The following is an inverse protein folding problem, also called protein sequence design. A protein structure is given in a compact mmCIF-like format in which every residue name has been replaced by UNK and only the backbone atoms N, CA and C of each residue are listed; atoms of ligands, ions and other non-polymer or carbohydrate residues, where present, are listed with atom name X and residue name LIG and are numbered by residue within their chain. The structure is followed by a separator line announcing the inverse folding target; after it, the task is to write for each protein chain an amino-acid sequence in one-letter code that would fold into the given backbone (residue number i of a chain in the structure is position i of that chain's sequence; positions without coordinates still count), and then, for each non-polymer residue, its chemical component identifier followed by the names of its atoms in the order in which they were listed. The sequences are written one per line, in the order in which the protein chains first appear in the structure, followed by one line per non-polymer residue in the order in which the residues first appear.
data_IF_576336422600
#
_entry.id   IF_576336422600
#
_cell.length_a   1.000
_cell.length_b   1.000
_cell.length_c   1.000
_cell.angle_alpha   90.00
_cell.angle_beta   90.00
_cell.angle_gamma   90.00
#
_symmetry.space_group_name_H-M   'P 1'
#
loop_
_entity.id
_entity.type
_entity.pdbx_description
1 polymer ?
#
# COMPACT_ATOMS: atom_id res chain seq x y z
N UNK A 1 55.13 10.65 5.86
CA UNK A 1 53.99 11.63 4.96
C UNK A 1 52.81 10.69 4.81
N UNK A 2 52.64 8.97 5.30
CA UNK A 2 51.85 7.94 4.76
C UNK A 2 51.11 7.25 5.53
N UNK A 3 50.62 7.81 6.32
CA UNK A 3 50.58 7.01 7.49
C UNK A 3 48.78 7.46 7.76
N UNK A 4 47.95 8.31 7.17
CA UNK A 4 46.63 9.19 6.96
C UNK A 4 46.20 8.66 6.33
N UNK A 5 45.94 7.90 5.01
CA UNK A 5 45.20 7.55 4.20
C UNK A 5 44.21 6.62 4.54
N UNK A 6 44.57 5.47 5.38
CA UNK A 6 43.69 4.01 6.37
C UNK A 6 42.87 4.86 7.53
N UNK A 7 42.26 5.74 7.76
CA UNK A 7 41.69 6.02 8.57
C UNK A 7 40.06 6.36 7.74
N UNK A 8 40.22 6.77 6.58
CA UNK A 8 38.80 7.43 5.62
C UNK A 8 37.72 6.19 5.04
N UNK A 9 37.70 4.92 5.58
CA UNK A 9 37.44 3.54 4.89
C UNK A 9 36.28 3.20 5.82
N UNK A 10 35.84 3.57 7.14
CA UNK A 10 35.68 2.71 7.95
C UNK A 10 33.71 3.21 8.48
N UNK A 11 33.74 4.79 7.52
CA UNK A 11 32.39 5.21 7.78
C UNK A 11 31.63 5.56 6.70
N UNK A 12 30.24 4.46 6.94
CA UNK A 12 29.33 4.83 5.85
C UNK A 12 28.51 3.26 5.26
N UNK A 13 28.69 2.02 6.08
CA UNK A 13 28.09 1.40 5.75
C UNK A 13 26.89 1.38 6.73
N UNK A 14 26.28 2.16 6.77
CA UNK A 14 24.92 2.10 7.01
C UNK A 14 24.01 1.13 6.15
N UNK A 15 24.06 -0.35 6.91
CA UNK A 15 23.16 -0.85 6.29
C UNK A 15 21.74 -0.93 6.93
N UNK A 16 21.47 -0.33 6.13
CA UNK A 16 19.43 -0.75 6.36
C UNK A 16 19.36 -1.85 6.76
N UNK A 17 19.10 -2.54 7.74
CA UNK A 17 18.16 -3.50 8.05
C UNK A 17 17.04 -3.86 7.68
N UNK A 18 16.22 -4.17 6.15
CA UNK A 18 15.21 -4.36 5.63
C UNK A 18 14.43 -4.74 7.01
N UNK A 19 13.30 -4.35 7.94
CA UNK A 19 12.73 -5.01 8.74
C UNK A 19 11.42 -6.27 8.26
N UNK A 20 12.15 -7.22 8.06
CA UNK A 20 10.53 -8.20 7.92
C UNK A 20 9.91 -9.15 9.11
N UNK A 21 8.92 -8.19 8.54
CA UNK A 21 7.49 -8.29 9.93
C UNK A 21 6.19 -9.78 9.49
N UNK A 22 5.80 -10.10 9.58
CA UNK A 22 4.90 -10.95 9.02
C UNK A 22 3.71 -10.45 10.32
N UNK A 23 2.76 -10.41 9.76
CA UNK A 23 1.41 -9.87 10.54
C UNK A 23 0.27 -11.03 10.01
N UNK A 24 -0.63 -11.32 10.82
CA UNK A 24 -2.12 -12.27 10.60
C UNK A 24 -3.21 -11.44 10.65
N UNK A 25 -3.80 -11.03 9.58
CA UNK A 25 -4.91 -10.48 9.42
C UNK A 25 -5.97 -11.33 8.53
N UNK A 26 -7.44 -11.70 9.39
CA UNK A 26 -8.52 -12.04 8.80
C UNK A 26 -8.68 -12.02 7.31
N UNK A 27 -8.62 -10.80 7.22
CA UNK A 27 -8.57 -10.45 5.18
C UNK A 27 -8.19 -9.16 5.01
N UNK A 28 -7.36 -8.92 3.55
CA UNK A 28 -6.64 -7.39 3.20
C UNK A 28 -8.30 -6.63 2.70
N UNK A 29 -8.49 -5.74 2.96
CA UNK A 29 -9.36 -4.85 2.45
C UNK A 29 -8.89 -3.72 1.59
N UNK A 30 -9.16 -3.68 0.42
CA UNK A 30 -8.65 -2.97 -0.59
C UNK A 30 -9.04 -1.58 -0.39
N UNK A 31 -8.09 -0.02 -0.83
CA UNK A 31 -9.43 0.75 -0.13
C UNK A 31 -10.33 1.21 -1.52
N UNK A 32 -11.08 1.51 -1.29
CA UNK A 32 -12.40 1.99 -2.09
C UNK A 32 -11.69 3.15 -2.94
N UNK A 33 -10.96 3.77 -2.96
CA UNK A 33 -10.13 5.00 -3.20
C UNK A 33 -8.97 4.89 -3.45
N UNK A 34 -8.35 5.89 -4.64
CA UNK A 34 -6.90 5.54 -4.54
C UNK A 34 -6.39 7.09 -4.14
N UNK A 35 -5.27 6.22 -3.31
CA UNK A 35 -4.97 7.55 -2.34
C UNK A 35 -2.80 7.88 -3.08
N UNK A 36 -2.64 9.23 -3.01
CA UNK A 36 -1.46 9.51 -3.53
C UNK A 36 -0.38 9.46 -2.45
N UNK A 37 0.28 8.99 -2.98
CA UNK A 37 1.62 7.82 -2.42
C UNK A 37 1.21 6.59 -2.07
N UNK A 38 0.34 5.98 -2.80
CA UNK A 38 0.39 4.39 -2.75
C UNK A 38 0.47 3.64 -4.10
N UNK A 39 0.89 3.10 -4.63
CA UNK A 39 0.61 1.72 -5.74
C UNK A 39 0.26 0.14 -4.96
N UNK A 40 -0.98 -0.15 -5.83
CA UNK A 40 -1.48 -1.32 -5.38
C UNK A 40 -0.94 -2.32 -7.08
N UNK A 41 -0.19 -3.11 -6.55
CA UNK A 41 0.00 -4.55 -7.66
C UNK A 41 -0.60 -5.85 -7.10
N UNK A 42 -1.67 -5.86 -8.07
CA UNK A 42 -2.70 -7.43 -8.05
C UNK A 42 -1.43 -8.49 -8.50
N UNK A 43 -1.42 -9.72 -8.32
CA UNK A 43 -0.78 -10.99 -8.68
C UNK A 43 -2.16 -12.40 -8.62
N UNK A 44 -2.17 -13.08 -8.99
CA UNK A 44 -2.79 -14.46 -8.94
C UNK A 44 -2.70 -14.99 -7.66
N UNK A 45 -3.40 -15.78 -7.04
CA UNK A 45 -3.32 -16.76 -6.39
C UNK A 45 -2.53 -17.79 -6.74
N UNK A 46 -1.33 -17.94 -5.48
CA UNK A 46 -0.41 -18.95 -5.90
C UNK A 46 1.00 -18.72 -6.61
N UNK A 47 0.74 -17.24 -7.51
CA UNK A 47 1.94 -16.88 -8.71
C UNK A 47 2.10 -15.43 -8.56
N UNK A 48 3.30 -15.35 -9.53
CA UNK A 48 3.87 -13.98 -8.93
C UNK A 48 4.51 -12.94 -10.16
N UNK A 49 3.25 -13.59 -11.40
CA UNK A 49 3.15 -12.84 -12.37
C UNK A 49 2.10 -11.58 -11.87
N UNK A 50 2.61 -9.80 -12.46
CA UNK A 50 1.81 -9.21 -12.57
C UNK A 50 0.43 -9.01 -13.17
N UNK A 51 -0.82 -9.08 -12.86
CA UNK A 51 -1.96 -8.81 -13.20
C UNK A 51 -2.59 -7.30 -13.57
N UNK A 52 -2.31 -6.71 -12.73
CA UNK A 52 -2.88 -5.15 -12.44
C UNK A 52 -1.34 -4.41 -11.71
N UNK A 53 -1.93 -3.24 -12.28
CA UNK A 53 -0.87 -2.22 -11.52
C UNK A 53 -1.83 -0.95 -11.57
N UNK A 54 -2.34 -0.45 -10.11
CA UNK A 54 -3.30 0.97 -9.97
C UNK A 54 -2.37 1.88 -8.67
N UNK A 55 -2.75 3.07 -8.89
CA UNK A 55 -2.22 4.05 -8.02
C UNK A 55 -1.51 4.83 -8.45
N UNK A 56 -1.03 5.32 -7.90
CA UNK A 56 0.22 6.74 -7.70
C UNK A 56 1.61 6.48 -8.43
N UNK A 57 1.77 5.65 -9.95
CA UNK A 57 2.44 5.19 -10.34
C UNK A 57 3.98 6.56 -10.29
N UNK A 58 3.27 7.79 -10.68
CA UNK A 58 3.98 8.93 -11.14
C UNK A 58 4.67 9.50 -10.00
N UNK A 59 4.09 9.31 -8.71
CA UNK A 59 4.70 9.83 -7.21
C UNK A 59 5.65 8.33 -7.10
N UNK A 60 5.34 7.53 -7.37
CA UNK A 60 6.57 6.12 -7.32
C UNK A 60 7.78 6.78 -8.07
N UNK A 61 7.57 7.27 -9.25
CA UNK A 61 9.18 7.68 -9.28
C UNK A 61 9.97 8.93 -8.50
N UNK A 62 9.19 9.33 -7.75
CA UNK A 62 10.37 10.44 -7.22
C UNK A 62 10.44 10.09 -5.62
N UNK A 63 9.65 8.77 -5.07
CA UNK A 63 9.44 8.33 -4.26
C UNK A 63 11.25 8.21 -2.84
N UNK A 64 11.44 8.25 -1.68
CA UNK A 64 12.42 8.45 -1.11
C UNK A 64 12.33 7.04 -0.64
N UNK A 65 11.40 6.93 0.53
CA UNK A 65 11.40 5.62 1.39
C UNK A 65 10.25 4.86 0.68
N UNK A 66 10.22 3.67 0.56
CA UNK A 66 8.72 2.43 -0.26
C UNK A 66 8.96 1.70 1.01
N UNK A 67 7.63 0.98 1.59
CA UNK A 67 7.19 0.74 2.04
C UNK A 67 6.50 -1.02 1.01
N UNK A 68 6.92 -2.34 1.56
CA UNK A 68 6.01 -2.96 0.63
C UNK A 68 5.36 -3.86 1.44
N UNK A 69 3.57 -3.64 2.03
CA UNK A 69 3.12 -4.74 2.39
C UNK A 69 2.63 -5.90 1.07
N UNK A 70 3.10 -7.22 1.60
CA UNK A 70 2.63 -8.64 1.18
C UNK A 70 1.62 -9.10 1.63
N UNK A 71 0.34 -8.60 0.43
CA UNK A 71 -0.53 -9.92 0.98
C UNK A 71 -0.76 -11.38 0.08
N UNK A 72 -1.10 -12.21 1.64
CA UNK A 72 -0.71 -13.34 1.02
C UNK A 72 -1.85 -14.16 1.81
N UNK A 73 -2.44 -15.41 1.43
CA UNK A 73 -3.02 -16.48 1.96
C UNK A 73 -2.49 -17.16 3.16
N UNK A 74 -3.37 -17.59 4.13
CA UNK A 74 -2.57 -18.67 4.84
C UNK A 74 -2.39 -20.22 4.19
N UNK A 75 -3.04 -20.77 3.15
CA UNK A 75 -3.69 -21.86 2.44
C UNK A 75 -2.11 -22.07 1.65
N UNK A 76 -1.51 -22.75 1.07
CA UNK A 76 -2.47 -24.15 2.15
C UNK A 76 -1.32 -24.17 3.54
N UNK A 77 -2.36 -24.10 4.82
CA UNK A 77 -2.03 -23.84 5.84
C UNK A 77 -0.56 -24.94 6.24
N UNK A 78 -0.30 -23.90 6.90
CA UNK A 78 1.71 -24.13 7.67
C UNK A 78 2.66 -24.39 6.39
N UNK A 79 2.17 -24.04 5.01
CA UNK A 79 3.24 -24.07 4.26
C UNK A 79 4.02 -22.47 3.97
N UNK A 80 5.20 -22.47 3.73
CA UNK A 80 6.16 -21.12 3.93
C UNK A 80 5.51 -20.68 2.32
N UNK A 81 5.14 -19.45 2.42
CA UNK A 81 5.16 -19.04 1.14
C UNK A 81 6.12 -17.64 0.82
N UNK A 82 7.48 -18.05 1.81
CA UNK A 82 8.49 -17.05 1.82
C UNK A 82 9.28 -17.01 -0.08
N UNK A 83 8.93 -17.87 -0.60
CA UNK A 83 9.46 -18.32 -1.74
C UNK A 83 9.24 -17.40 -2.90
N UNK A 84 7.84 -17.63 -2.59
CA UNK A 84 6.79 -16.86 -3.18
C UNK A 84 6.76 -15.55 -3.37
N UNK A 85 6.48 -14.81 -1.50
CA UNK A 85 6.43 -13.83 -1.51
C UNK A 85 7.59 -12.95 -2.07
N UNK A 86 9.00 -13.45 -2.25
CA UNK A 86 10.18 -13.08 -2.28
C UNK A 86 10.06 -12.36 -4.00
N UNK A 87 9.32 -13.55 -4.73
CA UNK A 87 9.25 -13.71 -6.19
C UNK A 87 8.40 -12.84 -6.53
N UNK A 88 7.10 -12.31 -5.41
CA UNK A 88 6.67 -11.19 -5.97
C UNK A 88 7.03 -9.94 -6.00
N UNK A 89 7.84 -9.38 -4.62
CA UNK A 89 8.59 -8.38 -4.77
C UNK A 89 9.41 -8.48 -6.14
N UNK A 90 9.98 -9.52 -6.51
CA UNK A 90 11.03 -9.63 -7.12
C UNK A 90 10.86 -8.71 -8.49
N UNK A 91 9.28 -9.73 -8.94
CA UNK A 91 8.19 -9.48 -10.11
C UNK A 91 7.92 -7.76 -9.91
N UNK A 92 8.02 -7.41 -9.20
CA UNK A 92 7.68 -5.43 -8.85
C UNK A 92 9.09 -4.75 -8.72
N UNK A 93 10.02 -4.97 -8.50
CA UNK A 93 11.29 -4.18 -8.76
C UNK A 93 11.77 -4.51 -10.31
N UNK A 94 11.59 -5.59 -10.33
CA UNK A 94 11.44 -5.71 -12.26
C UNK A 94 10.72 -4.66 -13.16
N UNK A 95 9.38 -4.69 -12.60
CA UNK A 95 8.00 -4.10 -13.45
C UNK A 95 8.72 -2.46 -12.97
N UNK A 96 9.26 -1.68 -12.01
CA UNK A 96 9.89 -0.47 -11.37
C UNK A 96 11.50 -0.56 -11.45
N UNK A 97 12.48 -0.66 -12.20
CA UNK A 97 13.51 -0.99 -12.49
C UNK A 97 14.03 0.68 -11.78
N UNK A 98 13.52 1.82 -11.85
CA UNK A 98 13.98 2.71 -11.44
C UNK A 98 14.26 3.06 -10.21
N UNK A 99 13.39 1.93 -9.20
CA UNK A 99 13.74 1.52 -7.48
C UNK A 99 14.79 0.86 -7.53
N UNK A 100 15.78 1.66 -7.06
CA UNK A 100 16.43 1.53 -6.03
C UNK A 100 16.95 0.69 -4.39
N UNK A 101 17.37 -0.24 -4.26
CA UNK A 101 17.76 -1.40 -2.89
C UNK A 101 17.30 -0.03 -1.73
N UNK A 102 18.23 0.53 -1.84
CA UNK A 102 18.46 1.59 -0.40
C UNK A 102 17.19 2.21 0.07
N UNK A 103 16.16 2.41 -1.54
CA UNK A 103 14.76 3.22 -1.12
C UNK A 103 13.68 2.11 -0.37
N UNK A 104 13.92 0.49 -0.47
CA UNK A 104 13.31 -0.17 0.51
C UNK A 104 13.30 -0.11 2.26
N UNK A 105 12.33 0.97 2.60
CA UNK A 105 12.38 0.69 3.83
C UNK A 105 11.97 -0.19 5.03
N UNK A 106 10.94 -1.02 3.98
CA UNK A 106 10.76 -1.88 5.07
C UNK A 106 9.53 -2.92 4.15
N UNK A 107 9.59 -4.46 4.13
CA UNK A 107 9.15 -5.48 3.73
C UNK A 107 7.79 -6.08 4.88
N UNK A 108 6.75 -5.87 4.90
CA UNK A 108 5.76 -6.51 5.52
C UNK A 108 5.00 -7.66 4.90
N UNK A 109 4.73 -8.95 5.52
CA UNK A 109 4.13 -10.18 5.21
C UNK A 109 2.51 -10.01 6.00
N UNK A 110 1.81 -9.67 5.26
CA UNK A 110 0.37 -9.76 5.71
C UNK A 110 -0.32 -10.72 5.23
N UNK A 111 0.02 -12.11 6.19
CA UNK A 111 -0.81 -13.49 5.73
C UNK A 111 -2.61 -13.68 6.29
N UNK A 112 -3.43 -13.78 5.50
CA UNK A 112 -4.74 -13.91 5.37
C UNK A 112 -5.33 -15.14 5.97
N UNK A 113 -6.16 -14.93 7.15
CA UNK A 113 -6.53 -16.29 8.08
C UNK A 113 -7.63 -16.47 7.41
N UNK A 114 -8.50 -15.86 6.99
CA UNK A 114 -9.85 -16.53 6.57
C UNK A 114 -10.02 -17.17 4.84
N UNK A 115 -8.42 -17.43 4.54
CA UNK A 115 -7.74 -17.89 3.32
C UNK A 115 -7.45 -19.97 3.55
N UNK A 116 -7.73 -20.22 4.63
CA UNK A 116 -7.22 -21.55 5.23
C UNK A 116 -8.40 -23.27 4.18
N UNK A 117 -9.56 -22.22 3.21
CA UNK A 117 -9.38 -23.50 2.28
C UNK A 117 -9.34 -22.69 0.72
N UNK A 118 -9.11 -23.35 -0.19
CA UNK A 118 -8.27 -23.26 -1.32
C UNK A 118 -9.54 -22.33 -2.05
N UNK A 119 -10.56 -22.58 -2.05
CA UNK A 119 -11.93 -21.72 -2.96
C UNK A 119 -12.01 -20.72 -2.45
N UNK A 120 -12.03 -20.26 -0.80
CA UNK A 120 -11.38 -19.28 -0.51
C UNK A 120 -10.61 -18.26 -0.98
N UNK A 121 -9.47 -19.16 -0.34
CA UNK A 121 -8.15 -18.14 -0.75
C UNK A 121 -7.97 -17.77 -2.26
N UNK A 122 -8.45 -18.45 -3.48
CA UNK A 122 -8.25 -17.68 -4.25
C UNK A 122 -8.57 -16.15 -4.73
N UNK A 123 -10.08 -16.43 -4.05
CA UNK A 123 -11.08 -14.90 -3.95
C UNK A 123 -10.68 -14.33 -3.27
N UNK A 124 -9.22 -13.98 -2.22
CA UNK A 124 -8.89 -13.38 -1.56
C UNK A 124 -7.89 -11.89 -2.51
N UNK A 125 -7.78 -11.09 -2.05
CA UNK A 125 -6.32 -10.41 -2.61
C UNK A 125 -5.04 -10.77 -2.36
N UNK A 126 -3.97 -10.72 -3.60
CA UNK A 126 -2.72 -11.69 -3.86
C UNK A 126 -2.19 -10.52 -4.69
N UNK A 127 -1.09 -10.37 -3.64
CA UNK A 127 -0.11 -9.30 -4.46
C UNK A 127 0.74 -8.30 -3.16
N UNK A 128 0.90 -7.08 -3.95
CA UNK A 128 1.62 -6.18 -2.95
C UNK A 128 0.36 -4.55 -2.85
N UNK A 129 0.82 -4.14 -1.89
CA UNK A 129 0.29 -2.62 -1.30
C UNK A 129 1.52 -1.90 -1.50
N UNK A 130 1.99 -1.26 -1.88
CA UNK A 130 3.31 0.19 -1.83
C UNK A 130 2.56 1.26 -1.48
N UNK A 131 3.01 1.80 -0.35
CA UNK A 131 3.17 2.46 -0.07
C UNK A 131 4.21 3.74 0.10
N UNK A 132 4.62 5.07 -0.22
CA UNK A 132 5.94 5.70 -0.14
C UNK A 132 6.05 7.09 -0.29
N UNK A 133 7.00 7.55 0.04
CA UNK A 133 7.13 8.61 1.16
C UNK A 133 7.86 9.86 -0.14
N UNK A 134 7.44 10.65 -0.67
CA UNK A 134 8.46 11.31 -1.32
C UNK A 134 9.31 12.06 -0.97
N UNK A 135 10.61 11.98 -1.71
CA UNK A 135 11.73 12.64 -1.52
C UNK A 135 12.29 14.00 -0.91
N UNK A 136 12.69 14.18 0.83
CA UNK A 136 12.69 15.41 0.69
C UNK A 136 13.48 16.28 0.10
N UNK A 137 12.82 17.30 0.17
CA UNK A 137 14.06 18.41 -0.78
C UNK A 137 13.72 19.79 0.30
N UNK A 138 14.22 20.50 -0.61
CA UNK A 138 14.06 22.05 0.34
C UNK A 138 12.27 22.77 0.04
N UNK A 139 11.74 22.64 -0.74
CA UNK A 139 10.37 22.69 -0.89
C UNK A 139 9.29 22.26 -0.29
N UNK A 140 9.44 21.01 -0.05
CA UNK A 140 8.58 20.14 0.77
C UNK A 140 8.96 20.17 2.29
N UNK A 141 9.98 20.12 2.54
CA UNK A 141 10.75 20.27 3.88
C UNK A 141 10.47 21.78 3.98
N UNK A 142 9.70 23.14 3.68
CA UNK A 142 9.46 24.31 4.15
C UNK A 142 7.90 24.35 4.11
N UNK A 143 7.11 23.61 3.42
CA UNK A 143 6.06 23.08 3.10
C UNK A 143 5.37 22.31 4.90
N UNK A 144 6.67 21.09 5.48
CA UNK A 144 6.42 20.34 6.47
C UNK A 144 6.75 21.55 7.62
N UNK A 145 7.23 22.19 7.88
CA UNK A 145 7.77 22.96 8.71
C UNK A 145 6.24 24.41 8.85
N UNK A 146 6.01 24.84 7.66
CA UNK A 146 5.09 25.76 7.87
C UNK A 146 3.73 25.40 8.56
N UNK A 147 3.41 23.93 7.70
CA UNK A 147 2.05 22.82 8.35
C UNK A 147 2.39 22.44 10.33
N UNK A 148 3.66 22.53 10.47
CA UNK A 148 3.75 22.09 11.70
C UNK A 148 3.46 23.22 12.68
N UNK A 149 4.28 24.48 12.33
CA UNK A 149 4.00 25.43 12.86
C UNK A 149 2.10 26.13 13.09
N UNK A 150 2.22 25.62 12.08
CA UNK A 150 0.19 26.35 11.69
C UNK A 150 -0.15 24.94 13.45
N UNK A 151 -0.12 23.94 13.09
CA UNK A 151 -0.60 22.74 14.07
C UNK A 151 -0.26 23.39 15.65
N UNK A 152 1.10 23.61 15.67
CA UNK A 152 1.69 24.60 17.11
C UNK A 152 0.82 25.50 17.49
N UNK A 153 0.37 26.93 16.46
CA UNK A 153 -0.13 27.66 16.95
C UNK A 153 -1.82 27.46 17.29
N UNK A 154 -2.27 26.46 16.09
CA UNK A 154 -3.38 26.26 17.00
C UNK A 154 -4.12 25.03 17.71
N UNK A 155 -3.02 24.37 17.98
CA UNK A 155 -3.52 23.47 18.87
C UNK A 155 -4.07 22.30 18.51
N UNK A 156 -4.52 22.11 16.99
CA UNK A 156 -5.42 21.03 17.09
C UNK A 156 -4.43 20.69 15.23
N UNK A 157 -4.99 19.15 14.84
CA UNK A 157 -4.39 19.05 13.61
C UNK A 157 -5.34 19.77 13.16
N UNK A 158 -5.11 20.54 12.34
CA UNK A 158 -5.40 21.15 11.30
C UNK A 158 -6.67 20.41 10.06
N UNK A 159 -8.07 20.37 10.03
CA UNK A 159 -8.63 19.92 8.90
C UNK A 159 -8.46 19.65 7.70
N UNK A 160 -8.44 18.51 7.44
CA UNK A 160 -7.85 17.61 6.05
C UNK A 160 -9.09 18.57 5.59
N UNK A 161 -8.05 19.10 3.82
CA UNK A 161 -8.88 19.70 2.48
C UNK A 161 -9.84 19.16 2.72
N UNK A 162 -11.43 20.20 2.79
CA UNK A 162 -12.57 19.70 2.54
C UNK A 162 -12.36 20.06 0.82
N UNK A 163 -12.78 19.48 0.05
CA UNK A 163 -13.16 20.01 -1.72
C UNK A 163 -14.32 20.81 -1.63
N UNK A 164 -14.31 21.45 -2.75
CA UNK A 164 -15.14 22.52 -2.54
C UNK A 164 -16.16 22.36 -3.01
N UNK A 165 -17.14 23.83 -2.86
CA UNK A 165 -18.63 23.92 -2.70
C UNK A 165 -19.88 22.57 -3.61
N UNK A 166 -20.53 21.94 -3.36
CA UNK A 166 -21.41 21.77 -3.95
C UNK A 166 -22.83 23.30 -4.70
N UNK A 167 -22.42 23.87 -5.90
CA UNK A 167 -23.38 24.05 -6.28
C UNK A 167 -24.87 23.61 -6.40
N UNK A 168 -25.69 24.26 -6.01
CA UNK A 168 -27.08 23.60 -6.44
C UNK A 168 -27.96 23.20 -7.66
N UNK A 169 -27.81 22.15 -8.30
CA UNK A 169 -28.63 21.55 -9.48
C UNK A 169 -29.91 21.49 -9.12
N UNK A 170 -30.99 21.60 -8.71
CA UNK A 170 -32.23 21.02 -9.30
C UNK A 170 -32.44 19.18 -9.52
N UNK A 171 -33.18 18.77 -8.70
CA UNK A 171 -34.32 17.67 -8.68
C UNK A 171 -35.06 17.46 -9.85
N UNK A 172 -34.95 16.33 -10.41
CA UNK A 172 -36.06 16.03 -11.10
C UNK A 172 -35.74 14.46 -11.07
N UNK A 173 -36.95 13.78 -10.37
CA UNK A 173 -37.30 12.40 -10.19
C UNK A 173 -37.28 11.35 -11.66
N UNK A 174 -36.95 10.28 -11.81
CA UNK A 174 -37.20 9.90 -12.74
C UNK A 174 -37.43 8.15 -12.02
N UNK A 175 -38.58 7.72 -12.40
CA UNK A 175 -39.25 6.91 -11.62
C UNK A 175 -38.45 5.02 -12.15
N UNK A 176 -38.52 3.98 -11.41
CA UNK A 176 -38.74 2.56 -11.71
C UNK A 176 -36.78 2.41 -11.15
N UNK A 177 -37.50 0.70 -10.31
CA UNK A 177 -38.07 -0.17 -9.94
C UNK A 177 -38.36 -0.48 -8.88
N UNK A 178 -39.23 -1.05 -8.85
CA UNK A 178 -39.95 -1.89 -6.67
C UNK A 178 -39.15 -3.42 -6.90
N UNK A 179 -37.74 -4.07 -6.48
CA UNK A 179 -37.90 -4.95 -6.51
C UNK A 179 -39.16 -5.96 -5.87
N UNK A 180 -39.37 -7.03 -6.08
CA UNK A 180 -39.24 -8.32 -5.18
C UNK A 180 -38.91 -7.66 -3.56
N UNK A 181 -39.79 -7.96 -2.65
CA UNK A 181 -40.16 -8.90 -1.61
C UNK A 181 -41.07 -8.89 -0.87
N UNK A 182 -42.25 -9.09 -0.93
CA UNK A 182 -42.96 -9.94 0.27
C UNK A 182 -43.01 -11.24 -0.34
N UNK A 183 -42.47 -12.20 0.95
CA UNK A 183 -42.85 -13.60 1.31
C UNK A 183 -43.66 -13.60 2.27
N UNK A 184 -44.76 -14.23 2.44
CA UNK A 184 -45.45 -14.30 3.71
C UNK A 184 -47.31 -14.63 3.34
N UNK A 185 -48.00 -15.38 3.90
CA UNK A 185 -49.00 -16.32 4.54
C UNK A 185 -50.04 -15.90 3.56
N UNK A 186 -50.40 -17.13 3.63
CA UNK A 186 -51.76 -17.94 3.71
C UNK A 186 -52.95 -18.05 3.27
N UNK A 187 -53.33 -19.63 2.71
CA UNK A 187 -54.72 -20.32 3.31
C UNK A 187 -55.50 -20.40 2.11
N UNK A 188 -55.43 -22.01 2.00
CA UNK A 188 -56.60 -23.02 1.58
C UNK A 188 -55.81 -23.72 -0.28
#
# INVERSE_FOLDING_TARGET
MHKYILLLFILHLSTKSVGQKTVFIEKYTLPAEKKPGQVIVEMPFGYSNILKIFGDTAGLRTAGDIFIDVACTDYPINASLQVLNKSRVTSFLKQFPFIEEGQLAQVNFFQQTDGAQREKAITMFHGLIITFRPRQNAANAKAEVEKLEEIVQTGSPGTAVKPAKLTKKKTRPSPILKNYMHKGHANL
#
